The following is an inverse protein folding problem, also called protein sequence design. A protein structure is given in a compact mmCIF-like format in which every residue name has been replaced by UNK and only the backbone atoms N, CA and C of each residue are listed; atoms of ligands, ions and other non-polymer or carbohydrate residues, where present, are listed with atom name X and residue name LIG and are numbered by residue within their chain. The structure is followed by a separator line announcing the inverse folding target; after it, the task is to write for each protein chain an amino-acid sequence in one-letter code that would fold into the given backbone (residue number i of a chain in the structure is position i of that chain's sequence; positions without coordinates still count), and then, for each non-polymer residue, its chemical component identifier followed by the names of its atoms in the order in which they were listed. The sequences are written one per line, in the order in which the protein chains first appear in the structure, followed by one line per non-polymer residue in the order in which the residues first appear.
data_IF_869347451350
#
_entry.id   IF_869347451350
#
_cell.length_a   1.000
_cell.length_b   1.000
_cell.length_c   1.000
_cell.angle_alpha   90.00
_cell.angle_beta   90.00
_cell.angle_gamma   90.00
#
_symmetry.space_group_name_H-M   'P 1'
#
loop_
_entity.id
_entity.type
_entity.pdbx_description
1 polymer ?
#
# COMPACT_ATOMS: atom_id res chain seq x y z
N UNK A 1 -11.75 13.42 -24.51
CA UNK A 1 -12.05 12.28 -23.88
C UNK A 1 -11.25 11.22 -23.26
N UNK A 2 -11.14 10.67 -22.06
CA UNK A 2 -10.13 9.72 -21.45
C UNK A 2 -10.86 8.67 -22.28
N UNK A 3 -10.16 7.53 -22.56
CA UNK A 3 -10.36 5.97 -23.14
C UNK A 3 -10.97 5.60 -21.75
N UNK A 4 -12.31 5.03 -21.45
CA UNK A 4 -12.62 4.07 -20.47
C UNK A 4 -11.44 3.12 -20.20
N UNK A 5 -10.47 2.52 -20.60
CA UNK A 5 -10.60 1.31 -20.50
C UNK A 5 -8.50 1.32 -20.39
N UNK A 6 -8.44 2.24 -19.70
CA UNK A 6 -6.78 2.27 -19.51
C UNK A 6 -6.12 1.92 -18.24
N UNK A 7 -5.22 0.79 -17.93
CA UNK A 7 -4.65 0.25 -16.85
C UNK A 7 -4.20 1.37 -16.17
N UNK A 8 -4.43 1.34 -15.15
CA UNK A 8 -3.24 2.09 -13.82
C UNK A 8 -3.07 1.64 -12.71
N UNK A 9 -2.08 2.26 -12.37
CA UNK A 9 -1.47 1.75 -10.83
C UNK A 9 -1.94 2.97 -9.68
N UNK A 10 -2.13 2.24 -8.65
CA UNK A 10 -2.03 2.79 -7.70
C UNK A 10 -0.89 2.95 -6.30
N UNK A 11 -0.12 3.76 -6.78
CA UNK A 11 0.80 3.16 -5.18
C UNK A 11 0.85 4.01 -3.94
N UNK A 12 0.55 3.43 -3.32
CA UNK A 12 0.03 3.94 -1.79
C UNK A 12 0.58 3.26 -0.21
N UNK A 13 1.46 4.00 0.72
CA UNK A 13 1.42 3.48 1.89
C UNK A 13 0.18 2.78 2.49
N UNK A 14 -0.23 2.03 2.31
CA UNK A 14 -1.96 1.40 2.91
C UNK A 14 -2.29 2.26 4.51
N UNK A 15 -1.75 2.94 5.19
CA UNK A 15 -1.79 3.34 6.34
C UNK A 15 -3.12 4.82 6.18
N UNK A 16 -2.94 5.29 4.68
CA UNK A 16 -4.28 6.55 4.03
C UNK A 16 -5.82 5.69 4.54
N UNK A 17 -6.71 5.83 5.56
CA UNK A 17 -7.90 5.63 5.14
C UNK A 17 -8.72 5.99 4.45
N UNK A 18 -8.33 6.96 3.41
CA UNK A 18 -9.17 7.36 2.60
C UNK A 18 -8.95 6.77 1.21
N UNK A 19 -7.98 5.70 0.93
CA UNK A 19 -7.77 5.11 -0.44
C UNK A 19 -8.44 3.49 -0.07
N UNK A 20 -9.14 3.72 1.05
CA UNK A 20 -10.13 2.43 0.63
C UNK A 20 -10.95 2.31 -0.37
N UNK A 21 -11.23 2.15 -1.96
CA UNK A 21 -11.98 2.11 -2.89
C UNK A 21 -13.12 1.50 -2.68
N UNK A 22 -14.22 1.95 -2.66
CA UNK A 22 -15.27 1.15 -2.01
C UNK A 22 -15.16 -0.06 -2.62
N UNK A 23 -15.98 -1.15 -2.38
CA UNK A 23 -16.01 -2.89 -2.88
C UNK A 23 -16.90 -2.41 -4.11
N UNK A 24 -17.94 -1.67 -4.12
CA UNK A 24 -18.86 -0.67 -4.91
C UNK A 24 -18.22 0.35 -6.03
N UNK A 25 -16.79 0.73 -6.26
CA UNK A 25 -15.86 1.44 -6.92
C UNK A 25 -15.04 0.55 -7.73
N UNK A 26 -15.08 -0.42 -6.69
CA UNK A 26 -13.58 -1.26 -7.46
C UNK A 26 -14.13 -2.65 -8.18
N UNK A 27 -15.46 -2.98 -8.01
CA UNK A 27 -16.43 -3.99 -8.88
C UNK A 27 -17.12 -3.49 -10.23
N UNK A 28 -16.72 -2.23 -10.63
CA UNK A 28 -17.03 -2.04 -12.23
C UNK A 28 -17.02 -2.90 -12.83
N UNK A 29 -17.91 -3.48 -13.86
CA UNK A 29 -17.59 -4.21 -14.97
C UNK A 29 -16.65 -3.87 -16.06
N UNK A 30 -15.62 -4.59 -15.93
CA UNK A 30 -14.53 -4.60 -17.09
C UNK A 30 -13.08 -4.52 -16.19
N UNK A 31 -12.90 -4.51 -14.83
CA UNK A 31 -11.88 -3.87 -14.21
C UNK A 31 -11.26 -5.68 -13.31
N UNK A 32 -10.10 -6.06 -13.63
CA UNK A 32 -9.14 -6.61 -13.15
C UNK A 32 -8.56 -5.84 -12.03
N UNK A 33 -8.66 -6.17 -10.58
CA UNK A 33 -7.85 -5.99 -9.24
C UNK A 33 -6.60 -6.63 -9.08
N UNK A 34 -5.33 -6.28 -9.26
CA UNK A 34 -4.48 -6.58 -8.93
C UNK A 34 -3.37 -5.87 -7.44
N UNK A 35 -3.66 -6.68 -6.09
CA UNK A 35 -3.32 -6.36 -5.51
C UNK A 35 -1.65 -6.91 -5.41
N UNK A 36 -0.69 -5.61 -5.15
CA UNK A 36 0.97 -6.01 -5.00
C UNK A 36 1.05 -5.70 -3.35
N UNK A 37 1.58 -6.32 -2.47
CA UNK A 37 1.43 -5.87 -0.98
C UNK A 37 3.10 -6.22 -0.67
N UNK A 38 4.26 -5.02 -0.82
CA UNK A 38 5.52 -5.84 0.02
C UNK A 38 5.51 -5.14 1.58
N UNK A 39 5.66 -5.98 2.31
CA UNK A 39 6.14 -5.72 3.66
C UNK A 39 7.22 -5.64 3.65
N UNK A 40 7.40 -5.34 5.05
CA UNK A 40 8.81 -5.48 5.90
C UNK A 40 8.69 -6.05 7.34
N UNK A 41 9.23 -7.30 7.31
CA UNK A 41 9.03 -7.98 8.58
C UNK A 41 9.06 -7.33 9.63
N UNK A 42 10.03 -6.45 9.78
CA UNK A 42 10.15 -5.57 11.37
C UNK A 42 10.10 -3.80 11.54
N UNK A 43 10.29 -3.53 12.32
CA UNK A 43 9.91 -1.73 12.43
C UNK A 43 11.22 -1.43 12.14
N UNK A 44 12.32 -1.90 12.57
CA UNK A 44 14.00 -1.28 12.71
C UNK A 44 13.95 -1.61 11.86
N UNK A 45 13.87 -2.43 10.40
CA UNK A 45 14.28 -2.45 8.97
C UNK A 45 13.42 -1.33 8.46
N UNK A 46 12.02 -1.20 8.94
CA UNK A 46 11.35 0.49 8.14
C UNK A 46 12.03 1.52 9.19
N UNK A 47 12.40 1.44 9.75
CA UNK A 47 13.44 3.04 10.31
C UNK A 47 14.73 2.93 9.48
N UNK A 48 15.61 2.38 9.11
CA UNK A 48 16.68 2.22 8.77
C UNK A 48 16.30 2.42 7.20
N UNK A 49 15.86 2.32 6.58
CA UNK A 49 15.02 2.57 5.41
C UNK A 49 14.88 3.76 5.26
N UNK A 50 14.51 4.77 6.29
CA UNK A 50 13.63 6.00 6.06
C UNK A 50 14.99 6.36 6.72
N UNK A 51 15.97 6.00 7.48
CA UNK A 51 17.23 6.96 8.00
C UNK A 51 18.09 6.43 6.32
N UNK A 52 18.27 5.79 5.77
CA UNK A 52 19.18 5.92 4.61
C UNK A 52 18.64 6.80 2.92
N UNK A 53 17.29 6.21 3.30
CA UNK A 53 16.41 7.83 2.17
C UNK A 53 16.68 9.18 2.52
N UNK A 54 16.77 9.60 4.17
CA UNK A 54 16.84 11.11 4.33
C UNK A 54 18.38 11.33 4.03
N UNK A 55 19.03 10.39 4.42
CA UNK A 55 20.60 10.77 4.22
C UNK A 55 20.74 11.17 2.64
N UNK A 56 20.03 10.20 1.97
CA UNK A 56 19.78 10.39 0.01
C UNK A 56 19.17 12.03 -0.17
N UNK A 57 18.66 12.82 0.87
CA UNK A 57 17.67 13.84 0.00
C UNK A 57 16.58 13.83 0.33
N UNK A 58 15.60 12.29 1.09
CA UNK A 58 14.63 12.21 0.92
C UNK A 58 13.55 12.73 1.89
N UNK A 59 12.74 12.84 2.39
CA UNK A 59 11.83 13.35 3.23
C UNK A 59 11.95 12.61 4.83
N UNK A 60 12.36 13.27 5.47
CA UNK A 60 11.75 12.25 7.05
C UNK A 60 10.20 11.95 7.16
N UNK A 61 10.10 11.14 8.33
CA UNK A 61 8.92 10.21 8.34
C UNK A 61 9.08 10.46 10.25
N UNK A 62 8.14 10.82 10.93
CA UNK A 62 8.31 10.71 12.11
C UNK A 62 8.37 9.25 13.18
N UNK A 63 9.35 8.31 13.71
CA UNK A 63 8.86 7.56 13.91
C UNK A 63 7.73 7.16 14.78
N UNK A 64 6.86 7.61 15.56
CA UNK A 64 5.23 7.43 16.25
C UNK A 64 4.66 7.48 14.71
N UNK A 65 5.01 7.79 13.59
CA UNK A 65 3.79 7.44 12.37
C UNK A 65 4.27 6.18 11.72
N UNK A 66 6.25 5.22 11.73
CA UNK A 66 5.96 4.52 11.25
C UNK A 66 6.20 2.99 12.41
N UNK A 67 5.82 3.53 13.83
CA UNK A 67 5.30 2.33 14.02
C UNK A 67 3.76 2.37 14.19
N UNK A 68 3.11 3.43 14.05
CA UNK A 68 1.48 3.20 13.54
C UNK A 68 1.62 2.78 12.33
N UNK A 69 2.16 3.06 10.88
CA UNK A 69 2.13 2.40 10.12
C UNK A 69 2.41 1.08 10.03
N UNK A 70 3.36 0.36 10.47
CA UNK A 70 3.95 -1.22 10.43
C UNK A 70 2.87 -1.92 11.37
N UNK A 71 2.56 -1.52 12.84
CA UNK A 71 1.30 -2.75 13.34
C UNK A 71 -0.04 -2.46 12.78
N UNK A 72 -0.06 -1.64 11.52
CA UNK A 72 -1.80 -1.47 10.82
C UNK A 72 -1.94 -2.39 9.58
N UNK A 73 -0.56 -2.55 9.24
CA UNK A 73 0.15 -2.74 7.79
C UNK A 73 -0.66 -4.15 7.75
N UNK A 74 -0.87 -5.66 8.18
CA UNK A 74 -1.62 -6.57 8.02
C UNK A 74 -3.05 -6.82 7.86
N UNK A 75 -3.32 -5.51 8.71
CA UNK A 75 -5.23 -5.09 8.75
C UNK A 75 -5.36 -4.79 7.01
N UNK A 76 -4.50 -3.72 6.75
CA UNK A 76 -4.29 -3.25 5.70
C UNK A 76 -4.84 -4.39 4.85
N UNK A 77 -3.96 -4.95 4.74
CA UNK A 77 -3.30 -6.65 3.62
C UNK A 77 -4.82 -7.25 3.53
N UNK A 78 -5.44 -7.86 5.23
CA UNK A 78 -6.76 -8.18 5.07
C UNK A 78 -7.60 -7.68 4.16
N UNK A 79 -8.10 -6.60 4.53
CA UNK A 79 -8.93 -5.49 4.11
C UNK A 79 -8.78 -5.55 2.66
N UNK A 80 -7.68 -5.40 1.83
CA UNK A 80 -7.34 -5.02 0.58
C UNK A 80 -7.23 -5.99 -0.33
N UNK A 81 -7.41 -8.01 0.34
CA UNK A 81 -7.55 -9.32 -0.18
C UNK A 81 -9.03 -9.22 -0.88
N UNK A 82 -10.02 -8.62 0.53
CA UNK A 82 -11.46 -8.87 0.06
C UNK A 82 -11.59 -8.11 -1.11
N UNK A 83 -11.29 -7.55 -1.81
CA UNK A 83 -11.80 -6.98 -3.15
C UNK A 83 -10.94 -7.05 -4.43
N UNK A 84 -9.62 -8.07 -3.84
CA UNK A 84 -8.12 -7.92 -5.01
C UNK A 84 -8.81 -9.61 -5.89
N UNK A 85 -8.84 -9.50 -6.69
CA UNK A 85 -9.10 -10.56 -8.01
C UNK A 85 -7.42 -11.59 -7.96
N UNK A 86 -6.69 -10.99 -7.76
CA UNK A 86 -5.18 -11.52 -7.51
C UNK A 86 -4.19 -10.62 -6.45
N UNK A 87 -3.96 -11.28 -5.63
CA UNK A 87 -2.63 -10.89 -3.89
C UNK A 87 -1.01 -11.71 -4.70
N UNK A 88 -0.32 -10.59 -4.38
CA UNK A 88 0.88 -11.21 -4.66
C UNK A 88 1.61 -10.11 -3.36
N UNK A 89 2.44 -11.48 -2.64
CA UNK A 89 3.00 -10.61 -1.28
C UNK A 89 4.17 -10.67 -1.34
N UNK A 90 5.25 -9.80 -1.00
CA UNK A 90 6.29 -10.00 -0.92
C UNK A 90 7.15 -9.50 0.35
N UNK A 91 7.86 -9.77 0.88
CA UNK A 91 8.56 -9.77 1.67
C UNK A 91 10.22 -9.67 1.97
N UNK A 92 10.61 -9.16 2.79
CA UNK A 92 12.17 -8.85 2.41
C UNK A 92 12.89 -8.20 4.30
#
# INVERSE_FOLDING_TARGET
MRDGRQTFGLATTSAGRRQRASPAETRAPGFQINLVFVGIARLLQSRTRVAERVKRGGHPVRPADLERRWARNSEHLLDARRVAHRVSVFDT
#
